data_IF_782357642572
#
_entry.id   IF_782357642572
#
_cell.length_a   1.000
_cell.length_b   1.000
_cell.length_c   1.000
_cell.angle_alpha   90.00
_cell.angle_beta   90.00
_cell.angle_gamma   90.00
#
_symmetry.space_group_name_H-M   'P 1'
#
loop_
_entity.id
_entity.type
_entity.pdbx_description
1 polymer ?
#
# COMPACT_ATOMS: atom_id res chain seq x y z
N UNK A 1 22.07 13.36 -2.82
CA UNK A 1 20.72 12.69 -3.12
C UNK A 1 20.09 13.14 -1.37
N UNK A 2 18.99 13.53 -1.27
CA UNK A 2 18.59 14.06 -0.08
C UNK A 2 17.96 12.24 0.75
N UNK A 3 18.37 11.85 1.79
CA UNK A 3 17.74 10.95 2.03
C UNK A 3 16.37 11.79 2.65
N UNK A 4 15.40 10.74 2.33
CA UNK A 4 14.17 10.98 3.07
C UNK A 4 14.02 10.31 4.19
N UNK A 5 13.82 10.64 5.39
CA UNK A 5 13.54 9.95 6.46
C UNK A 5 12.56 9.50 6.58
N UNK A 6 12.44 7.70 7.25
CA UNK A 6 11.36 7.33 7.15
C UNK A 6 10.57 7.97 7.54
N UNK A 7 9.05 7.86 7.29
CA UNK A 7 8.05 8.21 8.50
C UNK A 7 8.60 7.92 9.63
N UNK A 8 8.01 8.54 10.39
CA UNK A 8 8.16 8.21 12.27
C UNK A 8 6.86 6.81 12.39
N UNK A 9 6.55 5.88 12.11
CA UNK A 9 5.85 4.72 12.36
C UNK A 9 6.20 4.59 14.09
N UNK A 10 4.60 4.25 15.00
CA UNK A 10 4.58 3.65 15.87
C UNK A 10 3.60 2.47 15.88
N UNK A 11 3.86 1.73 16.52
CA UNK A 11 5.32 0.96 17.26
C UNK A 11 6.24 1.03 16.34
N UNK A 12 7.33 0.78 15.91
CA UNK A 12 8.39 1.28 14.74
C UNK A 12 8.25 -0.32 14.52
N UNK A 13 8.62 -0.64 13.04
CA UNK A 13 9.02 -1.65 12.42
C UNK A 13 10.04 -2.41 13.00
N UNK A 14 9.97 -3.92 13.24
CA UNK A 14 11.37 -4.96 13.96
C UNK A 14 12.54 -4.43 12.87
N UNK A 15 12.08 -4.45 11.69
CA UNK A 15 13.14 -4.72 10.59
C UNK A 15 12.48 -3.02 9.76
N UNK A 16 13.06 -2.44 9.22
CA UNK A 16 13.47 -1.05 8.22
C UNK A 16 14.65 -1.21 7.18
N UNK A 17 14.37 -1.16 6.09
CA UNK A 17 15.87 -0.56 4.96
C UNK A 17 15.24 -0.04 4.09
N UNK A 18 16.26 1.05 3.93
CA UNK A 18 15.94 2.44 3.41
C UNK A 18 16.57 1.47 2.01
N UNK A 19 15.61 1.53 0.71
CA UNK A 19 16.28 1.44 -0.31
C UNK A 19 16.16 2.60 -1.72
N UNK A 20 17.21 2.82 -2.30
CA UNK A 20 16.98 3.79 -3.05
C UNK A 20 16.24 3.79 -4.09
N UNK A 21 15.21 5.33 -4.20
CA UNK A 21 14.21 5.57 -5.41
C UNK A 21 13.20 5.87 -4.72
N UNK A 22 11.93 5.74 -5.12
CA UNK A 22 10.59 6.28 -4.78
C UNK A 22 9.44 5.56 -5.49
N UNK A 23 8.43 5.57 -4.89
CA UNK A 23 7.23 4.92 -4.85
C UNK A 23 6.08 5.96 -5.43
N UNK A 24 5.70 5.95 -6.76
CA UNK A 24 4.77 7.33 -7.45
C UNK A 24 3.32 6.19 -7.39
N UNK A 25 2.20 6.85 -6.79
CA UNK A 25 1.09 6.01 -6.64
C UNK A 25 0.57 7.16 -8.07
N UNK A 26 -0.18 6.21 -9.47
CA UNK A 26 -0.96 7.18 -10.18
C UNK A 26 -2.28 6.75 -9.91
N UNK A 27 -2.98 7.79 -9.90
CA UNK A 27 -4.44 7.82 -10.15
C UNK A 27 -4.97 7.29 -11.46
N UNK A 28 -6.11 6.28 -11.76
CA UNK A 28 -6.61 5.57 -10.37
C UNK A 28 -5.75 4.56 -9.64
N UNK A 29 -5.28 4.38 -8.77
CA UNK A 29 -4.97 3.35 -7.73
C UNK A 29 -5.08 2.08 -7.45
N UNK A 30 -4.91 1.42 -8.52
CA UNK A 30 -5.20 -0.13 -8.39
C UNK A 30 -4.79 -0.86 -7.05
N UNK A 31 -6.12 -1.32 -6.38
CA UNK A 31 -5.64 -2.36 -5.40
C UNK A 31 -5.86 -3.92 -5.55
N UNK A 32 -5.28 -4.76 -5.58
CA UNK A 32 -5.59 -5.85 -5.43
C UNK A 32 -5.44 -6.72 -4.04
N UNK A 33 -6.19 -7.43 -4.10
CA UNK A 33 -6.12 -8.11 -2.99
C UNK A 33 -6.64 -9.99 -2.87
N UNK A 34 -5.52 -10.54 -2.70
CA UNK A 34 -5.80 -12.46 -2.73
C UNK A 34 -7.26 -12.72 -1.78
N UNK A 35 -7.53 -13.97 -1.73
CA UNK A 35 -9.02 -14.56 -1.38
C UNK A 35 -8.54 -13.89 0.83
N UNK A 36 -7.62 -14.65 0.82
CA UNK A 36 -7.43 -14.37 2.22
C UNK A 36 -7.41 -12.79 2.80
N UNK A 37 -7.04 -11.80 1.88
CA UNK A 37 -7.15 -10.58 2.38
C UNK A 37 -8.40 -9.38 1.95
N UNK A 38 -9.34 -10.47 1.46
CA UNK A 38 -10.32 -9.72 0.37
C UNK A 38 -11.11 -8.51 1.52
N UNK A 39 -11.58 -9.48 2.90
CA UNK A 39 -12.16 -8.71 4.01
C UNK A 39 -11.53 -7.23 4.10
N UNK A 40 -10.36 -7.03 3.84
CA UNK A 40 -9.45 -6.05 4.52
C UNK A 40 -9.55 -4.98 3.49
N UNK A 41 -9.11 -5.69 2.18
CA UNK A 41 -9.15 -4.56 1.11
C UNK A 41 -10.29 -3.17 1.20
N UNK A 42 -11.65 -3.97 1.36
CA UNK A 42 -12.36 -2.41 0.96
C UNK A 42 -12.33 -1.41 1.92
N UNK A 43 -11.67 -1.84 3.40
CA UNK A 43 -11.09 -0.49 4.26
C UNK A 43 -10.02 0.06 4.06
N UNK A 44 -8.80 -0.71 3.63
CA UNK A 44 -7.53 -0.21 2.86
C UNK A 44 -8.02 0.74 2.00
N UNK A 45 -9.13 0.72 0.74
CA UNK A 45 -9.00 1.33 -0.17
C UNK A 45 -10.46 3.12 0.05
N UNK A 46 -10.72 2.68 1.66
CA UNK A 46 -11.72 3.99 1.86
C UNK A 46 -10.37 4.60 2.84
N UNK A 47 -9.53 3.86 3.26
CA UNK A 47 -8.73 4.51 3.96
C UNK A 47 -7.51 5.37 3.46
N UNK A 48 -6.95 4.95 3.16
CA UNK A 48 -6.32 5.63 1.91
C UNK A 48 -7.13 6.82 0.56
N UNK A 49 -7.96 6.24 0.04
CA UNK A 49 -8.59 7.08 -0.47
C UNK A 49 -9.38 8.53 0.42
N UNK A 50 -9.56 8.45 1.54
CA UNK A 50 -9.56 9.32 2.21
C UNK A 50 -8.25 10.23 3.31
N UNK A 51 -7.10 9.01 2.99
CA UNK A 51 -6.04 9.91 3.80
C UNK A 51 -5.53 11.04 2.62
N UNK A 52 -5.35 10.58 1.13
CA UNK A 52 -4.79 10.97 0.23
C UNK A 52 -5.22 11.86 -0.78
N UNK A 53 -6.32 11.67 -1.07
CA UNK A 53 -7.04 12.19 -1.85
C UNK A 53 -7.35 11.83 -2.91
N UNK A 54 -6.67 10.43 -3.68
CA UNK A 54 -6.53 8.97 -4.45
C UNK A 54 -7.74 8.36 -4.72
N UNK A 55 -8.08 8.64 -5.61
CA UNK A 55 -9.42 7.33 -5.86
C UNK A 55 -8.26 6.09 -5.89
N UNK A 56 -9.03 5.50 -5.28
CA UNK A 56 -8.38 3.91 -4.58
C UNK A 56 -9.41 2.51 -5.10
N UNK A 57 -9.05 1.95 -6.38
CA UNK A 57 -10.00 1.07 -6.70
C UNK A 57 -9.54 -0.29 -7.10
N UNK A 58 -10.48 -1.40 -6.75
CA UNK A 58 -10.24 -2.52 -7.23
C UNK A 58 -9.22 -2.40 -8.72
N UNK A 59 -8.15 -3.55 -8.67
CA UNK A 59 -7.58 -3.97 -10.44
C UNK A 59 -6.97 -5.43 -9.96
N UNK A 60 -7.09 -5.78 -11.43
CA UNK A 60 -6.03 -7.09 -11.42
C UNK A 60 -4.80 -7.25 -11.11
N UNK A 61 -4.48 -7.95 -11.03
CA UNK A 61 -3.11 -8.46 -10.26
C UNK A 61 -1.48 -8.06 -10.77
N UNK A 62 -2.17 -7.45 -12.19
CA UNK A 62 -0.97 -6.95 -13.64
C UNK A 62 -1.07 -6.01 -13.29
N UNK A 63 -2.57 -4.93 -12.35
CA UNK A 63 -2.74 -3.72 -13.22
C UNK A 63 -2.88 -3.21 -11.70
N UNK A 64 -2.44 -4.04 -10.32
CA UNK A 64 -2.41 -3.11 -8.84
C UNK A 64 -0.51 -2.76 -8.50
N UNK A 65 -1.15 -1.52 -7.98
CA UNK A 65 0.19 -0.61 -7.73
C UNK A 65 0.36 -0.80 -6.22
N UNK A 66 -1.37 -1.49 -5.34
CA UNK A 66 -1.14 -2.08 -4.18
C UNK A 66 -2.02 -3.47 -3.90
N UNK A 67 -0.62 -4.46 -3.53
CA UNK A 67 -1.00 -5.82 -3.16
C UNK A 67 -1.29 -6.24 -1.85
N UNK A 68 -2.40 -6.69 -1.11
CA UNK A 68 -2.68 -7.29 -0.08
C UNK A 68 -2.49 -8.92 -0.26
N UNK A 69 -1.64 -9.36 0.75
CA UNK A 69 -1.79 -10.60 0.64
C UNK A 69 -1.51 -11.12 2.27
N UNK A 70 -2.57 -12.34 2.38
CA UNK A 70 -2.46 -12.88 4.10
C UNK A 70 -1.34 -14.10 3.61
N UNK A 71 -0.29 -13.67 4.06
CA UNK A 71 1.17 -14.69 4.50
C UNK A 71 0.66 -15.82 5.54
N UNK A 72 0.12 -17.24 5.04
CA UNK A 72 0.57 -18.50 6.13
C UNK A 72 1.11 -18.60 7.03
N UNK A 73 2.13 -17.38 7.53
CA UNK A 73 3.04 -18.21 8.32
C UNK A 73 3.28 -18.00 9.91
#
# INVERSE_FOLDING_TARGET
MSAHPLPSLLPKPAHAEVRPGELLLHAPVGLWADPGASAVAGLVQAELSRATGLAVAPAGSDEAQIVLRLDDD
#
